data_IF_569769180415
#
_entry.id   IF_569769180415
#
_cell.length_a   1.000
_cell.length_b   1.000
_cell.length_c   1.000
_cell.angle_alpha   90.00
_cell.angle_beta   90.00
_cell.angle_gamma   90.00
#
_symmetry.space_group_name_H-M   'P 1'
#
loop_
_entity.id
_entity.type
_entity.pdbx_description
1 polymer ?
#
# COMPACT_ATOMS: atom_id res chain seq x y z
N UNK A 1 7.30 -13.38 19.59
CA UNK A 1 6.59 -12.01 19.52
C UNK A 1 7.04 -11.02 18.69
N UNK A 2 8.14 -10.21 19.14
CA UNK A 2 8.61 -8.96 18.06
C UNK A 2 9.24 -9.84 17.03
N UNK A 3 9.85 -10.57 17.72
CA UNK A 3 11.01 -11.30 17.06
C UNK A 3 10.27 -12.58 15.67
N UNK A 4 8.85 -12.67 16.18
CA UNK A 4 8.33 -13.77 15.12
C UNK A 4 7.50 -13.24 14.23
N UNK A 5 7.54 -11.78 14.50
CA UNK A 5 6.51 -10.38 13.42
C UNK A 5 8.19 -10.76 12.30
N UNK A 6 9.30 -10.31 13.10
CA UNK A 6 10.14 -9.74 12.12
C UNK A 6 10.90 -11.35 11.51
N UNK A 7 10.83 -12.31 12.20
CA UNK A 7 10.92 -13.66 12.17
C UNK A 7 9.64 -14.17 10.50
N UNK A 8 8.55 -13.92 10.67
CA UNK A 8 7.80 -13.84 9.41
C UNK A 8 8.07 -13.15 8.44
N UNK A 9 8.21 -11.91 8.85
CA UNK A 9 9.24 -10.96 7.88
C UNK A 9 10.51 -11.28 7.20
N UNK A 10 11.43 -11.67 8.07
CA UNK A 10 12.52 -12.89 7.21
C UNK A 10 12.32 -13.92 6.61
N UNK A 11 11.39 -14.66 6.86
CA UNK A 11 11.00 -16.06 5.77
C UNK A 11 10.59 -15.38 4.60
N UNK A 12 9.82 -14.04 4.25
CA UNK A 12 9.63 -13.67 3.40
C UNK A 12 10.91 -13.20 2.41
N UNK A 13 11.65 -12.84 2.84
CA UNK A 13 13.16 -12.29 2.92
C UNK A 13 14.12 -13.10 1.98
N UNK A 14 13.95 -14.35 2.00
CA UNK A 14 15.03 -15.51 2.44
C UNK A 14 14.65 -16.41 0.99
N UNK A 15 13.91 -17.02 0.24
CA UNK A 15 14.01 -18.11 -0.50
C UNK A 15 14.45 -17.29 -2.07
N UNK A 16 15.79 -17.46 -1.94
CA UNK A 16 16.42 -18.03 -3.08
C UNK A 16 16.22 -19.16 -4.17
N UNK A 17 14.34 -19.27 -4.81
CA UNK A 17 14.28 -20.35 -5.39
C UNK A 17 12.96 -21.29 -4.66
N UNK A 18 11.71 -21.12 -5.68
CA UNK A 18 10.57 -21.75 -5.30
C UNK A 18 9.83 -21.11 -4.42
N UNK A 19 9.53 -20.12 -4.80
CA UNK A 19 8.09 -19.04 -4.41
C UNK A 19 7.18 -20.36 -3.36
N UNK A 20 7.20 -20.36 -2.30
CA UNK A 20 6.46 -20.85 -1.35
C UNK A 20 6.38 -19.66 0.10
N UNK A 21 6.13 -17.98 -0.21
CA UNK A 21 6.35 -17.16 0.73
C UNK A 21 5.18 -17.38 0.94
N UNK A 22 5.02 -17.15 2.96
CA UNK A 22 3.74 -17.02 3.25
C UNK A 22 3.45 -15.73 3.06
N UNK A 23 2.31 -15.71 2.41
CA UNK A 23 1.66 -14.53 2.12
C UNK A 23 0.11 -14.19 2.91
N UNK A 24 0.52 -12.97 3.44
CA UNK A 24 -0.53 -12.83 4.08
C UNK A 24 -1.95 -12.78 3.18
N UNK A 25 -3.46 -13.55 3.92
CA UNK A 25 -4.61 -13.78 3.57
C UNK A 25 -5.25 -12.45 4.28
N UNK A 26 -5.15 -12.28 5.54
CA UNK A 26 -6.12 -11.32 5.57
C UNK A 26 -5.00 -10.24 6.55
N UNK A 27 -5.82 -8.93 6.74
CA UNK A 27 -4.90 -7.92 7.46
C UNK A 27 -4.93 -8.28 9.01
N UNK A 28 -5.89 -8.83 9.80
CA UNK A 28 -5.85 -9.73 10.87
C UNK A 28 -4.50 -10.27 11.05
N UNK A 29 -4.03 -10.87 10.19
CA UNK A 29 -2.95 -11.93 10.34
C UNK A 29 -1.77 -11.01 10.71
N UNK A 30 -1.60 -10.31 9.64
CA UNK A 30 -0.11 -8.93 9.72
C UNK A 30 -0.64 -8.32 10.97
N UNK A 31 -1.64 -7.90 11.65
CA UNK A 31 -1.96 -7.46 13.05
C UNK A 31 -1.97 -7.66 14.02
N UNK A 32 -2.64 -9.20 13.99
CA UNK A 32 -2.60 -9.96 15.18
C UNK A 32 -0.71 -10.46 15.51
N UNK A 33 -0.28 -10.21 15.06
CA UNK A 33 1.34 -10.62 15.12
C UNK A 33 1.67 -8.96 15.87
N UNK A 34 1.30 -7.56 15.74
CA UNK A 34 2.12 -6.39 16.11
C UNK A 34 0.87 -6.09 17.53
N UNK A 35 -0.04 -6.36 17.71
CA UNK A 35 -1.04 -6.62 18.70
C UNK A 35 -0.57 -6.91 20.18
N UNK A 36 0.67 -7.73 20.46
CA UNK A 36 1.29 -8.52 20.83
C UNK A 36 2.04 -7.24 22.11
N UNK A 37 1.97 -5.89 21.45
CA UNK A 37 2.40 -4.82 22.55
C UNK A 37 1.46 -3.69 22.13
N UNK A 38 0.94 -3.55 23.21
CA UNK A 38 0.30 -2.84 23.83
C UNK A 38 -0.78 -1.98 22.69
N UNK A 39 -2.24 -2.56 23.11
CA UNK A 39 -3.39 -1.84 22.30
C UNK A 39 -3.87 -0.33 23.19
N UNK A 40 -3.68 0.38 23.00
CA UNK A 40 -3.64 1.75 23.51
C UNK A 40 -5.37 2.35 23.21
N UNK A 41 -6.33 2.41 23.92
CA UNK A 41 -7.94 2.70 23.50
C UNK A 41 -7.43 4.33 22.11
N UNK A 42 -8.55 3.86 21.15
CA UNK A 42 -8.54 5.16 20.07
C UNK A 42 -8.79 6.64 21.03
N UNK A 43 -8.26 7.50 20.73
CA UNK A 43 -8.76 9.07 21.17
C UNK A 43 -8.90 9.29 19.74
N UNK A 44 -9.92 9.95 19.56
CA UNK A 44 -10.81 10.70 18.35
C UNK A 44 -10.47 12.03 18.78
N UNK A 45 -9.57 12.98 17.54
CA UNK A 45 -9.41 14.64 17.48
C UNK A 45 -11.06 15.06 17.30
N UNK A 46 -10.77 16.30 18.14
CA UNK A 46 -11.84 16.85 18.44
C UNK A 46 -12.07 17.72 16.87
N UNK A 47 -13.75 17.63 15.41
CA UNK A 47 -14.07 17.92 14.62
C UNK A 47 -13.09 18.98 14.11
N UNK A 48 -13.20 18.52 12.86
CA UNK A 48 -12.59 20.39 11.62
C UNK A 48 -13.12 19.24 10.54
N UNK A 49 -14.06 20.24 10.14
CA UNK A 49 -14.78 20.56 8.78
C UNK A 49 -15.87 19.21 8.18
N UNK A 50 -17.03 19.84 7.93
CA UNK A 50 -18.28 18.95 7.67
C UNK A 50 -17.72 17.61 6.12
N UNK A 51 -16.82 18.19 5.60
CA UNK A 51 -17.07 17.16 4.27
C UNK A 51 -15.49 16.18 4.50
N UNK A 52 -14.78 16.20 5.62
CA UNK A 52 -13.95 15.20 6.07
C UNK A 52 -15.03 14.04 7.10
N UNK A 53 -16.16 14.82 7.97
CA UNK A 53 -17.19 13.81 8.84
C UNK A 53 -17.99 13.04 7.26
N UNK A 54 -18.30 13.57 6.58
CA UNK A 54 -19.13 12.54 5.70
C UNK A 54 -18.31 11.21 5.31
N UNK A 55 -17.11 11.82 4.28
CA UNK A 55 -15.72 10.66 3.93
C UNK A 55 -15.74 9.31 5.20
N UNK A 56 -15.58 10.43 6.54
CA UNK A 56 -15.62 9.38 7.81
C UNK A 56 -16.54 8.42 8.12
N UNK A 57 -17.64 9.25 8.05
CA UNK A 57 -19.00 8.37 8.25
C UNK A 57 -19.47 7.38 7.11
N UNK A 58 -18.99 7.29 5.94
CA UNK A 58 -19.04 6.58 5.20
C UNK A 58 -17.87 5.21 4.78
N UNK A 59 -17.12 5.29 4.81
CA UNK A 59 -15.83 4.69 5.37
C UNK A 59 -15.90 3.91 6.86
N UNK A 60 -16.66 4.48 7.77
CA UNK A 60 -17.56 3.47 8.86
C UNK A 60 -18.10 2.58 8.61
N UNK A 61 -19.31 3.34 7.49
CA UNK A 61 -20.11 2.28 7.06
C UNK A 61 -20.00 1.04 6.30
N UNK A 62 -18.63 1.37 5.86
CA UNK A 62 -18.19 0.33 5.13
C UNK A 62 -17.50 -0.92 5.54
N UNK A 63 -16.51 -0.27 6.95
CA UNK A 63 -15.98 -1.32 7.54
C UNK A 63 -16.81 -1.80 8.84
N UNK A 64 -18.25 -1.07 9.10
CA UNK A 64 -18.96 -1.89 9.74
C UNK A 64 -19.95 -2.98 8.45
N UNK A 65 -19.96 -2.63 7.40
CA UNK A 65 -20.28 -4.04 6.60
C UNK A 65 -19.48 -5.13 6.13
N UNK A 66 -18.02 -4.38 6.18
CA UNK A 66 -17.16 -6.46 5.67
C UNK A 66 -15.62 -5.65 6.93
N UNK A 67 -15.86 -5.67 8.42
CA UNK A 67 -14.62 -5.81 9.21
C UNK A 67 -13.44 -6.91 8.74
N UNK A 68 -13.56 -7.41 8.20
CA UNK A 68 -12.71 -7.95 7.68
C UNK A 68 -11.64 -7.41 6.82
N UNK A 69 -12.26 -6.43 5.80
CA UNK A 69 -11.80 -5.80 4.68
C UNK A 69 -11.03 -4.83 5.13
N UNK A 70 -11.16 -3.81 6.05
CA UNK A 70 -11.58 -2.37 6.54
C UNK A 70 -10.68 -2.40 7.63
N UNK A 71 -9.31 -1.52 7.66
CA UNK A 71 -8.70 -1.31 8.79
C UNK A 71 -8.36 -0.07 9.21
N UNK A 72 -8.29 0.80 10.43
CA UNK A 72 -8.40 2.04 10.77
C UNK A 72 -6.62 1.96 10.50
N UNK A 73 -6.10 3.18 9.52
CA UNK A 73 -4.92 3.77 8.95
C UNK A 73 -3.77 3.87 10.44
N UNK A 74 -4.15 4.15 11.35
CA UNK A 74 -3.78 4.06 12.36
C UNK A 74 -2.74 2.67 13.12
N UNK A 75 -3.66 1.73 12.81
CA UNK A 75 -3.73 0.27 13.83
C UNK A 75 -2.87 -0.43 12.58
N UNK A 76 -2.70 -0.04 11.18
CA UNK A 76 -1.90 -0.73 10.32
C UNK A 76 -0.47 0.21 10.78
N UNK A 77 -0.59 0.95 10.82
CA UNK A 77 1.00 1.86 11.46
C UNK A 77 1.12 1.41 12.33
N UNK A 78 0.81 1.53 13.44
CA UNK A 78 1.21 0.62 14.84
C UNK A 78 1.27 -0.97 14.72
N UNK A 79 0.95 -1.45 13.83
CA UNK A 79 1.51 -2.76 13.57
C UNK A 79 3.01 -3.06 12.42
N UNK A 80 3.28 -1.77 11.99
CA UNK A 80 4.83 -1.89 11.24
C UNK A 80 5.48 -1.38 12.57
N UNK A 81 7.10 -1.94 11.90
CA UNK A 81 8.15 -1.44 12.68
C UNK A 81 8.11 0.08 11.90
N UNK A 82 9.25 0.58 12.57
CA UNK A 82 9.67 2.11 12.44
C UNK A 82 10.24 2.00 11.02
N UNK A 83 9.14 2.67 10.43
CA UNK A 83 9.21 2.40 8.80
C UNK A 83 9.86 4.09 7.99
N UNK A 84 9.98 4.53 7.02
CA UNK A 84 9.53 5.33 6.44
C UNK A 84 8.52 5.50 5.25
N UNK A 85 7.60 6.28 5.23
CA UNK A 85 7.04 6.05 4.04
C UNK A 85 7.25 7.07 2.62
N UNK A 86 7.46 6.62 1.41
CA UNK A 86 8.17 7.02 -0.13
C UNK A 86 7.22 6.45 -0.98
N UNK A 87 6.27 6.96 -1.28
CA UNK A 87 5.44 7.68 -1.90
C UNK A 87 4.03 6.30 -2.02
N UNK A 88 3.88 5.78 -1.01
CA UNK A 88 3.18 5.35 -0.36
C UNK A 88 3.53 3.96 0.62
N UNK A 89 5.13 3.64 0.01
CA UNK A 89 5.82 2.09 -0.02
C UNK A 89 5.99 2.48 1.74
N UNK A 90 5.90 1.42 2.60
CA UNK A 90 6.30 1.56 3.84
C UNK A 90 7.32 0.75 4.21
N UNK A 91 8.62 1.73 4.05
CA UNK A 91 9.96 0.83 3.82
C UNK A 91 10.40 0.48 5.14
N UNK A 92 11.16 -0.48 5.94
CA UNK A 92 11.24 -0.78 6.88
C UNK A 92 12.65 -1.62 6.86
N UNK A 93 14.16 -1.25 8.14
CA UNK A 93 15.34 -2.05 7.61
C UNK A 93 15.30 -2.53 8.52
N UNK A 94 15.66 -3.80 7.95
CA UNK A 94 16.06 -5.20 8.12
C UNK A 94 17.44 -5.20 8.95
N UNK A 95 17.22 -5.40 10.25
CA UNK A 95 18.36 -5.11 10.90
C UNK A 95 19.88 -6.52 10.31
N UNK A 96 18.91 -7.81 9.98
CA UNK A 96 19.60 -9.03 9.75
C UNK A 96 20.32 -8.20 8.35
N UNK A 97 19.91 -7.71 7.51
CA UNK A 97 19.89 -7.49 5.68
C UNK A 97 20.79 -6.55 5.25
N UNK A 98 21.11 -5.56 6.58
CA UNK A 98 21.31 -4.13 6.13
C UNK A 98 20.68 -3.56 4.69
N UNK A 99 19.56 -3.88 4.58
CA UNK A 99 18.72 -3.43 3.41
C UNK A 99 17.29 -2.87 4.04
N UNK A 100 16.98 -2.22 3.08
CA UNK A 100 15.48 -1.73 3.06
C UNK A 100 14.01 -2.88 2.72
N UNK A 101 13.29 -3.26 3.33
CA UNK A 101 11.73 -3.81 2.58
C UNK A 101 10.99 -3.11 2.58
N UNK A 102 10.06 -3.09 1.64
CA UNK A 102 8.70 -2.73 1.65
C UNK A 102 7.56 -3.64 2.48
N UNK A 103 6.94 -3.24 3.48
CA UNK A 103 6.00 -4.10 4.07
C UNK A 103 4.62 -3.81 4.29
N UNK A 104 4.45 -2.63 3.51
CA UNK A 104 3.50 -2.50 3.10
C UNK A 104 2.57 -1.27 2.14
N UNK A 105 2.02 -1.32 1.47
CA UNK A 105 1.40 0.06 0.12
C UNK A 105 0.25 0.29 0.68
N UNK A 106 0.10 1.49 1.02
CA UNK A 106 -0.81 2.53 0.84
C UNK A 106 -1.09 3.21 -0.48
N UNK A 107 -2.12 2.80 -0.84
CA UNK A 107 -2.89 3.61 -2.07
C UNK A 107 -3.89 4.70 -1.84
N UNK A 108 -3.89 5.41 -2.17
CA UNK A 108 -4.54 6.41 -2.38
C UNK A 108 -5.46 6.98 -3.59
N UNK A 109 -7.09 6.67 -3.35
CA UNK A 109 -7.36 6.79 -4.82
C UNK A 109 -7.18 7.51 -5.51
N UNK A 110 -7.41 8.89 -5.46
CA UNK A 110 -7.80 9.93 -6.11
C UNK A 110 -6.43 9.82 -6.69
N UNK A 111 -4.89 9.28 -6.58
CA UNK A 111 -3.62 9.34 -7.42
C UNK A 111 -3.28 8.14 -7.77
N UNK A 112 -3.72 7.03 -7.72
CA UNK A 112 -3.87 5.64 -8.46
C UNK A 112 -5.14 5.38 -9.34
N UNK A 113 -5.15 5.86 -9.96
CA UNK A 113 -6.86 5.59 -10.75
C UNK A 113 -6.90 4.40 -12.06
N UNK A 114 -5.88 3.73 -12.14
CA UNK A 114 -6.02 2.29 -12.54
C UNK A 114 -5.61 1.21 -11.65
N UNK A 115 -5.26 1.39 -10.55
CA UNK A 115 -5.68 -0.11 -9.68
C UNK A 115 -6.37 -0.77 -9.51
N UNK A 116 -7.59 -0.24 -9.25
CA UNK A 116 -8.47 -1.35 -9.15
C UNK A 116 -8.75 -2.34 -10.07
N UNK A 117 -9.13 -1.78 -11.89
CA UNK A 117 -9.08 -2.26 -12.66
C UNK A 117 -8.14 -2.90 -13.52
N UNK A 118 -6.74 -2.84 -13.32
CA UNK A 118 -4.95 -2.89 -14.45
C UNK A 118 -4.57 -3.43 -12.83
N UNK A 119 -4.61 -3.72 -11.44
CA UNK A 119 -3.59 -3.57 -10.65
C UNK A 119 -2.40 -2.50 -11.42
N UNK A 120 -2.26 -1.09 -11.61
CA UNK A 120 -1.22 -0.69 -11.89
C UNK A 120 -1.24 1.00 -10.84
N UNK A 121 -0.38 0.99 -10.11
CA UNK A 121 0.41 1.69 -9.28
C UNK A 121 1.08 2.61 -10.25
N UNK A 122 0.68 4.25 -9.67
CA UNK A 122 1.19 5.77 -10.01
C UNK A 122 1.87 6.39 -9.26
N UNK A 123 3.31 6.38 -9.65
CA UNK A 123 4.69 6.46 -9.21
C UNK A 123 4.96 8.58 -9.54
N UNK A 124 4.35 9.14 -8.81
CA UNK A 124 5.17 10.64 -9.50
C UNK A 124 6.76 11.25 -8.93
N UNK A 125 7.40 10.39 -9.90
CA UNK A 125 8.94 10.46 -9.62
C UNK A 125 9.95 10.58 -10.65
N UNK A 126 10.64 10.58 -10.97
CA UNK A 126 11.52 10.44 -11.84
C UNK A 126 12.22 8.86 -12.21
N UNK A 127 13.00 8.37 -13.48
CA UNK A 127 12.99 6.90 -13.48
C UNK A 127 14.08 6.42 -12.60
N UNK A 128 15.02 7.37 -12.52
CA UNK A 128 16.05 7.11 -11.18
C UNK A 128 15.50 6.58 -9.92
N UNK A 129 14.79 7.58 -9.03
CA UNK A 129 13.86 7.54 -8.01
C UNK A 129 12.87 6.22 -8.01
N UNK A 130 12.28 5.74 -8.81
CA UNK A 130 11.69 4.83 -9.21
C UNK A 130 12.18 3.56 -9.15
N UNK A 131 13.55 3.24 -10.22
CA UNK A 131 14.08 2.63 -9.85
C UNK A 131 14.96 1.46 -8.70
N UNK A 132 15.35 3.21 -8.02
CA UNK A 132 15.69 3.00 -6.53
C UNK A 132 15.01 2.79 -5.92
N UNK A 133 13.36 3.17 -5.82
CA UNK A 133 11.84 2.49 -4.99
C UNK A 133 12.22 0.85 -5.13
N UNK A 134 12.14 0.60 -6.40
CA UNK A 134 11.57 -1.10 -6.70
C UNK A 134 12.93 -1.58 -5.97
N UNK A 135 14.14 -1.31 -6.41
CA UNK A 135 15.51 -2.10 -5.50
C UNK A 135 15.04 -2.41 -3.92
N UNK A 136 14.59 -1.11 -3.47
CA UNK A 136 14.60 -1.22 -2.23
C UNK A 136 13.24 -1.79 -1.53
N UNK A 137 12.58 -2.28 -2.44
CA UNK A 137 11.00 -2.86 -2.17
C UNK A 137 11.01 -4.05 -2.50
N UNK A 138 12.35 -4.69 -3.60
CA UNK A 138 12.11 -5.85 -3.66
C UNK A 138 10.91 -6.84 -4.56
N UNK A 139 11.01 -8.02 -4.97
CA UNK A 139 10.05 -8.92 -5.46
C UNK A 139 9.88 -9.64 -4.47
N UNK A 140 8.97 -9.06 -3.49
CA UNK A 140 8.16 -10.13 -2.85
C UNK A 140 6.87 -9.32 -2.67
N UNK A 141 5.73 -10.62 -2.09
CA UNK A 141 4.20 -9.43 -2.23
C UNK A 141 4.06 -9.05 -0.89
N UNK A 142 3.22 -8.16 -1.13
CA UNK A 142 3.22 -7.03 0.29
C UNK A 142 2.06 -6.51 0.24
N UNK A 143 1.47 -6.41 1.71
CA UNK A 143 -0.64 -5.72 1.47
C UNK A 143 -0.64 -4.84 1.18
N UNK A 144 -1.67 -4.69 0.04
CA UNK A 144 -2.23 -3.68 -0.53
C UNK A 144 -2.97 -2.56 -0.05
N UNK A 145 -3.19 -1.56 0.75
CA UNK A 145 -3.64 -1.22 1.48
C UNK A 145 -4.78 0.28 0.49
N UNK A 146 -5.91 0.44 0.27
CA UNK A 146 -6.34 1.75 -0.73
C UNK A 146 -7.53 2.18 0.80
N UNK A 147 -7.08 3.67 0.24
CA UNK A 147 -8.17 4.77 1.03
C UNK A 147 -8.04 5.81 0.07
N UNK A 148 -9.17 6.89 0.74
CA UNK A 148 -9.44 7.92 0.79
C UNK A 148 -8.99 9.41 1.35
N UNK A 149 -8.07 10.12 0.91
CA UNK A 149 -7.16 11.18 1.19
C UNK A 149 -5.71 10.63 1.91
N UNK A 150 -5.28 12.03 1.80
CA UNK A 150 -3.91 11.60 2.78
C UNK A 150 -4.61 11.80 4.52
N UNK A 151 -5.86 11.67 4.70
CA UNK A 151 -5.97 11.23 5.83
C UNK A 151 -7.50 10.22 6.02
N UNK A 152 -7.51 9.64 5.28
CA UNK A 152 -8.42 8.56 5.50
C UNK A 152 -8.03 7.78 6.73
N UNK A 153 -9.14 7.32 7.41
CA UNK A 153 -9.00 7.13 8.32
C UNK A 153 -9.14 5.21 8.79
N UNK A 154 -10.16 4.75 7.57
CA UNK A 154 -10.26 3.56 7.52
C UNK A 154 -9.43 3.25 5.88
N UNK A 155 -8.64 2.23 5.64
CA UNK A 155 -8.30 1.81 4.65
C UNK A 155 -9.15 0.51 4.18
N UNK A 156 -9.05 -0.21 2.96
CA UNK A 156 -9.76 -1.04 2.09
C UNK A 156 -8.23 -2.03 2.19
N UNK A 157 -8.11 -2.88 2.72
CA UNK A 157 -7.30 -4.27 1.97
C UNK A 157 -7.93 -4.83 0.72
N UNK A 158 -6.67 -5.05 -0.82
CA UNK A 158 -7.05 -5.48 -1.35
C UNK A 158 -6.32 -6.53 -1.60
N UNK A 159 -5.89 -7.06 -0.68
CA UNK A 159 -4.69 -8.11 -1.15
C UNK A 159 -3.38 -8.14 -1.23
N UNK A 160 -2.50 -9.42 -1.15
CA UNK A 160 -1.24 -9.01 -1.50
C UNK A 160 -0.75 -9.31 -2.96
N UNK A 161 0.31 -8.16 -3.07
CA UNK A 161 0.44 -7.68 -4.26
C UNK A 161 2.04 -7.90 -4.46
N UNK A 162 2.75 -8.71 -5.53
CA UNK A 162 4.15 -8.34 -6.52
C UNK A 162 4.39 -7.14 -6.96
N UNK A 163 5.45 -6.67 -7.00
CA UNK A 163 5.45 -5.63 -8.09
C UNK A 163 6.36 -6.81 -9.27
N UNK A 164 5.54 -6.54 -10.38
CA UNK A 164 6.03 -7.57 -11.35
C UNK A 164 6.76 -6.42 -12.37
N UNK A 165 6.47 -5.65 -12.98
CA UNK A 165 7.57 -4.25 -13.81
C UNK A 165 6.99 -2.74 -13.16
N UNK A 166 7.98 -2.14 -14.27
CA UNK A 166 7.50 -0.52 -14.45
C UNK A 166 7.33 -0.55 -15.91
N UNK A 167 5.90 -0.23 -16.21
CA UNK A 167 5.45 -0.05 -17.51
C UNK A 167 6.56 1.00 -18.47
N UNK A 168 6.39 0.33 -19.52
CA UNK A 168 7.39 1.54 -20.46
C UNK A 168 6.75 2.65 -20.90
N UNK A 169 6.86 3.93 -21.40
CA UNK A 169 5.95 4.98 -22.01
C UNK A 169 5.11 4.67 -23.09
N UNK A 170 5.79 3.81 -23.86
CA UNK A 170 4.65 3.25 -24.84
C UNK A 170 3.71 1.91 -25.28
N UNK A 171 3.99 2.18 -23.35
CA UNK A 171 1.99 0.50 -22.71
C UNK A 171 1.42 1.52 -23.61
N UNK A 172 0.09 0.95 -23.82
CA UNK A 172 -1.11 1.83 -23.77
C UNK A 172 -1.82 2.24 -22.63
N UNK A 173 -1.96 1.50 -21.22
CA UNK A 173 -1.80 2.62 -20.39
C UNK A 173 -1.24 3.47 -19.74
N UNK A 174 -0.82 4.12 -20.42
CA UNK A 174 -0.36 5.29 -20.17
C UNK A 174 -1.09 6.46 -21.38
N UNK A 175 -2.06 5.97 -22.00
CA UNK A 175 -2.64 6.42 -22.98
C UNK A 175 -4.68 6.03 -22.00
N UNK A 176 -4.52 5.43 -21.03
CA UNK A 176 -5.68 5.24 -20.23
C UNK A 176 -6.57 6.50 -20.17
N UNK A 177 -8.34 7.07 -20.44
CA UNK A 177 -8.95 7.84 -20.54
C UNK A 177 -8.79 8.22 -18.60
N UNK A 178 -8.27 7.68 -17.83
CA UNK A 178 -9.05 7.69 -16.26
C UNK A 178 -7.51 8.09 -15.69
N UNK A 179 -6.41 7.49 -16.67
CA UNK A 179 -5.27 8.25 -15.85
C UNK A 179 -4.93 9.89 -16.96
N UNK A 180 -5.55 10.18 -17.87
CA UNK A 180 -5.38 11.66 -18.37
C UNK A 180 -6.28 12.27 -18.09
N UNK A 181 -7.84 11.68 -17.45
CA UNK A 181 -8.28 12.75 -16.73
C UNK A 181 -7.51 12.87 -15.27
N UNK A 182 -7.32 12.19 -14.54
CA UNK A 182 -6.44 12.60 -13.60
C UNK A 182 -5.38 13.29 -13.71
N UNK A 183 -4.64 13.45 -14.72
CA UNK A 183 -3.18 13.93 -15.11
C UNK A 183 -3.98 15.74 -15.12
N UNK A 184 -4.70 15.88 -16.41
CA UNK A 184 -5.24 17.00 -16.40
C UNK A 184 -6.19 17.45 -15.64
N UNK A 185 -7.04 16.66 -14.30
CA UNK A 185 -6.94 17.58 -13.43
C UNK A 185 -6.36 18.22 -12.03
N UNK A 186 -5.04 17.25 -12.10
CA UNK A 186 -3.83 17.80 -11.57
C UNK A 186 -2.92 18.88 -12.17
N UNK A 187 -2.90 18.80 -13.41
CA UNK A 187 -2.21 20.33 -14.14
C UNK A 187 -2.87 21.23 -13.78
N UNK A 188 -4.41 21.50 -13.72
CA UNK A 188 -5.43 22.47 -13.42
C UNK A 188 -5.00 22.56 -12.30
N UNK A 189 -4.85 22.29 -11.06
CA UNK A 189 -4.94 22.57 -9.70
C UNK A 189 -3.33 22.76 -9.67
N UNK A 190 -2.39 22.39 -10.25
CA UNK A 190 -1.00 22.72 -9.67
C UNK A 190 -0.33 23.59 -10.81
N UNK A 191 0.91 24.58 -10.31
CA UNK A 191 1.12 25.62 -10.76
C UNK A 191 2.55 24.99 -11.53
N UNK A 192 2.97 24.06 -10.45
CA UNK A 192 4.25 23.54 -10.87
C UNK A 192 4.62 22.32 -12.09
N UNK A 193 5.54 22.28 -12.98
CA UNK A 193 5.58 21.34 -13.91
C UNK A 193 5.41 20.21 -13.45
N UNK A 194 4.48 19.55 -13.71
CA UNK A 194 4.17 17.79 -13.56
C UNK A 194 5.10 16.93 -14.26
N UNK A 195 5.86 16.06 -13.16
CA UNK A 195 6.73 14.95 -13.77
C UNK A 195 5.78 13.88 -14.11
N UNK A 196 5.88 13.51 -15.08
CA UNK A 196 4.44 12.42 -15.40
C UNK A 196 5.04 11.05 -14.16
N UNK A 197 3.31 10.46 -14.36
CA UNK A 197 3.67 9.59 -13.24
C UNK A 197 4.59 8.11 -14.53
N UNK A 198 5.19 7.29 -13.27
CA UNK A 198 5.71 5.95 -13.86
C UNK A 198 4.74 5.07 -13.40
N UNK A 199 4.51 4.08 -14.25
CA UNK A 199 3.41 3.18 -13.68
C UNK A 199 4.06 2.09 -13.78
N UNK A 200 3.70 1.00 -12.61
CA UNK A 200 4.53 0.31 -11.87
C UNK A 200 2.88 -0.86 -11.90
N UNK A 201 3.30 -1.82 -12.61
CA UNK A 201 2.31 -3.38 -12.87
C UNK A 201 2.58 -3.90 -11.82
N UNK A 202 1.68 -4.56 -10.61
CA UNK A 202 1.72 -5.29 -9.56
C UNK A 202 0.48 -6.71 -10.29
N UNK A 203 0.79 -7.34 -9.83
CA UNK A 203 0.07 -8.59 -9.71
C UNK A 203 -0.03 -9.41 -8.26
N UNK A 204 -1.47 -9.51 -8.35
CA UNK A 204 -1.99 -10.41 -7.08
C UNK A 204 -2.27 -11.39 -6.84
N UNK A 205 -1.18 -11.73 -5.90
CA UNK A 205 -0.74 -13.02 -5.72
C UNK A 205 -2.04 -14.46 -5.26
N UNK A 206 -2.25 -15.02 -5.83
CA UNK A 206 -3.67 -16.53 -6.02
C UNK A 206 -3.02 -17.18 -5.44
N UNK A 207 -3.97 -17.69 -3.79
CA UNK A 207 -3.38 -18.61 -2.92
C UNK A 207 -4.14 -19.77 -3.80
N UNK A 208 -2.66 -20.87 -3.68
CA UNK A 208 -3.59 -22.47 -4.15
C UNK A 208 -4.18 -22.43 -3.24
N UNK A 209 -5.19 -22.85 -3.82
CA UNK A 209 -6.31 -23.51 -3.09
C UNK A 209 -5.86 -24.77 -2.41
N UNK A 210 -5.50 -24.93 -0.94
CA UNK A 210 -5.15 -26.07 -0.37
C UNK A 210 -6.60 -26.63 -0.50
N UNK A 211 -6.66 -28.07 -1.51
CA UNK A 211 -7.76 -28.59 -0.89
C UNK A 211 -7.57 -29.71 0.01
#
# INVERSE_FOLDING_TARGET
MLQELHAAMAAWAGCPGNSEGVFLQRPSDFLRTAAEGISSPLRVPKQRRATRVRALAQNQAWAAADPGKWFAKRDIQAALPPCENVRGFCLARAESLDSELATCLFLHHEQNPLFLEHAVCCIYADDLEVETLIQRCGQHALPVFWGQGGGAVMQEYLGSFEIVEVLRSDHALHEASALFDHLDGLRRRSRRPMIGPQLLQMKRVELASLG
#
